data_IF_934118817950
#
_entry.id   IF_934118817950
#
_cell.length_a   1.000
_cell.length_b   1.000
_cell.length_c   1.000
_cell.angle_alpha   90.00
_cell.angle_beta   90.00
_cell.angle_gamma   90.00
#
_symmetry.space_group_name_H-M   'P 1'
#
loop_
_entity.id
_entity.type
_entity.pdbx_description
1 polymer ?
#
# COMPACT_ATOMS: atom_id res chain seq x y z
N UNK A 1 -5.26 -37.33 -31.31
CA UNK A 1 -6.06 -36.65 -30.41
C UNK A 1 -5.12 -35.70 -29.64
N UNK A 2 -4.78 -34.13 -29.73
CA UNK A 2 -3.98 -33.47 -29.47
C UNK A 2 -4.46 -33.24 -28.01
N UNK A 3 -3.20 -34.07 -27.01
CA UNK A 3 -2.93 -33.58 -25.90
C UNK A 3 -2.87 -32.03 -25.48
N UNK A 4 -4.05 -31.73 -25.10
CA UNK A 4 -4.13 -30.33 -24.33
C UNK A 4 -2.90 -30.67 -22.98
N UNK A 5 -1.89 -30.23 -22.82
CA UNK A 5 -1.30 -29.75 -22.14
C UNK A 5 -1.86 -28.83 -21.38
N UNK A 6 -2.00 -29.92 -19.86
CA UNK A 6 -2.53 -28.59 -18.48
C UNK A 6 -1.60 -27.89 -18.51
N UNK A 7 -1.07 -26.43 -18.87
CA UNK A 7 -0.35 -25.61 -18.31
C UNK A 7 -0.41 -25.63 -16.64
N UNK A 8 0.80 -26.28 -15.59
CA UNK A 8 0.60 -26.24 -14.83
C UNK A 8 0.23 -24.85 -14.02
N UNK A 9 -0.46 -23.97 -13.24
CA UNK A 9 -1.09 -23.25 -13.05
C UNK A 9 0.22 -22.59 -11.95
N UNK A 10 1.18 -21.84 -12.19
CA UNK A 10 2.54 -21.22 -11.56
C UNK A 10 1.71 -21.23 -9.99
N UNK A 11 2.57 -22.07 -9.34
CA UNK A 11 2.73 -22.35 -8.11
C UNK A 11 2.16 -21.46 -7.17
N UNK A 12 2.99 -20.59 -7.04
CA UNK A 12 2.99 -19.42 -6.37
C UNK A 12 2.53 -18.09 -6.41
N UNK A 13 1.67 -17.87 -4.94
CA UNK A 13 0.37 -17.23 -5.21
C UNK A 13 1.39 -15.40 -5.18
N UNK A 14 2.61 -15.04 -4.97
CA UNK A 14 2.98 -14.10 -4.90
C UNK A 14 3.30 -13.45 -6.10
N UNK A 15 3.38 -13.98 -6.82
CA UNK A 15 3.04 -13.31 -8.25
C UNK A 15 1.68 -12.89 -8.70
N UNK A 16 0.43 -13.34 -7.96
CA UNK A 16 -0.74 -12.44 -8.30
C UNK A 16 -1.42 -11.79 -7.54
N UNK A 17 -0.09 -11.44 -5.96
CA UNK A 17 -0.63 -10.25 -4.76
C UNK A 17 -0.92 -9.11 -5.62
N UNK A 18 -2.05 -8.81 -5.52
CA UNK A 18 -2.14 -7.08 -6.31
C UNK A 18 -1.67 -5.62 -5.94
N UNK A 19 -1.36 -5.05 -6.61
CA UNK A 19 -1.16 -3.46 -5.72
C UNK A 19 -2.21 -3.29 -5.47
N UNK A 20 -3.40 -3.38 -5.74
CA UNK A 20 -4.78 -3.09 -5.30
C UNK A 20 -4.71 -3.22 -3.76
N UNK A 21 -4.69 -3.70 -3.25
CA UNK A 21 -4.58 -4.27 -1.61
C UNK A 21 -3.92 -2.62 -0.91
N UNK A 22 -2.66 -1.95 -1.26
CA UNK A 22 -2.78 -0.54 -0.60
C UNK A 22 -4.38 0.04 -0.72
N UNK A 23 -4.95 0.20 -1.70
CA UNK A 23 -6.51 0.55 -1.27
C UNK A 23 -7.55 0.37 0.03
N UNK A 24 -7.19 -1.15 0.12
CA UNK A 24 -7.53 -1.04 1.68
C UNK A 24 -6.96 -0.54 2.90
N UNK A 25 -5.81 -0.13 2.83
CA UNK A 25 -4.96 0.48 4.18
C UNK A 25 -5.53 1.71 3.90
N UNK A 26 -5.71 2.37 2.29
CA UNK A 26 -6.35 3.92 1.89
C UNK A 26 -7.01 4.36 2.71
N UNK A 27 -8.31 2.92 2.40
CA UNK A 27 -9.69 2.99 3.13
C UNK A 27 -9.82 2.85 4.25
N UNK A 28 -9.08 2.15 5.08
CA UNK A 28 -9.22 2.27 6.81
C UNK A 28 -8.77 3.10 7.05
N UNK A 29 -7.18 3.57 6.72
CA UNK A 29 -6.65 4.77 7.05
C UNK A 29 -7.66 6.04 7.09
N UNK A 30 -8.29 6.26 5.99
CA UNK A 30 -9.25 7.23 5.87
C UNK A 30 -10.22 7.06 7.01
N UNK A 31 -10.74 5.88 7.50
CA UNK A 31 -11.82 5.35 9.00
C UNK A 31 -10.84 6.03 10.13
N UNK A 32 -9.62 5.86 10.18
CA UNK A 32 -9.24 6.28 11.24
C UNK A 32 -9.19 7.49 11.69
N UNK A 33 -8.86 8.06 10.47
CA UNK A 33 -8.85 9.76 10.58
C UNK A 33 -9.89 10.23 10.72
N UNK A 34 -11.28 9.64 10.41
CA UNK A 34 -12.46 10.04 10.45
C UNK A 34 -13.22 9.59 12.02
N UNK A 35 -12.67 8.60 13.26
CA UNK A 35 -12.66 8.53 14.66
C UNK A 35 -12.04 9.14 14.92
N UNK A 36 -10.61 9.95 14.46
CA UNK A 36 -9.45 10.58 14.93
C UNK A 36 -10.34 12.32 15.39
N UNK A 37 -11.05 12.67 13.99
CA UNK A 37 -11.60 13.75 13.97
C UNK A 37 -13.08 13.68 15.11
N UNK A 38 -13.47 12.49 15.31
CA UNK A 38 -14.67 12.46 15.72
C UNK A 38 -14.74 12.81 17.29
N UNK A 39 -12.94 11.88 18.16
CA UNK A 39 -12.52 12.22 19.26
C UNK A 39 -11.97 13.56 19.23
N UNK A 40 -11.89 14.33 18.45
CA UNK A 40 -11.64 15.58 18.71
C UNK A 40 -12.60 16.91 18.64
N UNK A 41 -13.55 16.53 17.91
CA UNK A 41 -14.20 17.34 17.64
C UNK A 41 -15.83 17.00 18.53
N UNK A 42 -16.12 16.14 19.25
CA UNK A 42 -17.01 15.82 19.85
C UNK A 42 -16.92 14.72 20.97
N UNK A 43 -15.53 14.60 21.71
CA UNK A 43 -14.93 13.81 22.33
C UNK A 43 -15.32 12.33 22.72
N UNK A 44 -15.71 12.13 21.38
CA UNK A 44 -16.08 11.14 21.14
C UNK A 44 -15.06 9.63 21.86
N UNK A 45 -15.03 8.38 21.79
CA UNK A 45 -13.71 7.65 22.58
C UNK A 45 -13.06 7.22 21.45
N UNK A 46 -11.61 7.24 22.04
CA UNK A 46 -10.45 6.83 21.42
C UNK A 46 -10.05 5.34 21.09
N UNK A 47 -10.84 4.74 21.40
CA UNK A 47 -10.75 2.92 21.73
C UNK A 47 -10.54 3.49 20.02
N UNK A 48 -11.96 3.54 19.37
CA UNK A 48 -12.01 3.53 17.81
C UNK A 48 -10.77 3.56 17.10
N UNK A 49 -10.64 5.27 17.20
CA UNK A 49 -9.54 5.52 16.01
C UNK A 49 -8.21 5.03 16.90
N UNK A 50 -8.06 4.62 18.10
CA UNK A 50 -6.15 3.82 17.94
C UNK A 50 -6.37 2.42 17.66
N UNK A 51 -7.43 1.95 17.80
CA UNK A 51 -7.73 0.56 17.10
C UNK A 51 -7.48 0.53 15.81
N UNK A 52 -8.49 1.35 15.25
CA UNK A 52 -7.89 1.20 13.62
C UNK A 52 -6.33 1.50 13.09
N UNK A 53 -6.17 2.39 13.87
CA UNK A 53 -4.75 3.18 13.46
C UNK A 53 -4.05 1.75 13.89
N UNK A 54 -4.00 0.93 14.60
CA UNK A 54 -3.26 -0.04 15.03
C UNK A 54 -3.40 -1.16 13.41
N UNK A 55 -4.62 -1.39 13.05
CA UNK A 55 -5.22 -2.72 12.12
C UNK A 55 -4.64 -2.18 10.97
N UNK A 56 -4.88 -0.50 10.47
CA UNK A 56 -4.20 0.03 9.43
C UNK A 56 -2.68 -0.13 9.22
N UNK A 57 -1.83 0.01 10.13
CA UNK A 57 -0.80 0.33 10.57
C UNK A 57 0.31 -1.16 9.77
N UNK A 58 -0.84 -2.11 10.82
CA UNK A 58 -0.36 -3.58 10.99
C UNK A 58 -0.64 -3.93 9.09
N UNK A 59 -1.32 -3.65 8.76
CA UNK A 59 -2.07 -3.95 7.53
C UNK A 59 -1.31 -3.50 5.99
N UNK A 60 -0.75 -2.08 6.55
CA UNK A 60 -0.19 -1.37 5.60
C UNK A 60 1.67 -2.15 5.60
N UNK A 61 2.14 -2.55 6.30
CA UNK A 61 3.49 -3.32 6.38
C UNK A 61 3.49 -4.34 6.23
N UNK A 62 2.15 -5.31 6.14
CA UNK A 62 2.25 -7.00 5.73
C UNK A 62 2.07 -6.57 3.99
N UNK A 63 1.24 -5.31 3.88
CA UNK A 63 0.97 -5.01 1.85
C UNK A 63 2.66 -4.97 1.56
N UNK A 64 3.09 -3.30 2.21
CA UNK A 64 4.24 -3.22 1.73
C UNK A 64 5.22 -4.32 1.68
N UNK A 65 5.53 -5.45 2.65
CA UNK A 65 6.43 -6.23 2.44
C UNK A 65 6.11 -7.44 1.61
N UNK A 66 4.85 -8.22 1.29
CA UNK A 66 4.28 -8.46 0.45
C UNK A 66 4.61 -8.18 -0.98
N UNK A 67 4.60 -6.63 -1.46
CA UNK A 67 4.61 -6.34 -2.68
C UNK A 67 5.57 -5.78 -2.74
N UNK A 68 6.58 -5.78 -1.95
CA UNK A 68 8.28 -5.56 -2.43
C UNK A 68 8.75 -6.46 -2.61
N UNK A 69 8.76 -8.23 -1.87
CA UNK A 69 8.64 -9.10 -2.44
C UNK A 69 8.34 -9.46 -3.60
N UNK A 70 7.34 -9.47 -4.16
CA UNK A 70 6.44 -9.38 -5.01
C UNK A 70 7.45 -8.92 -6.52
N UNK A 71 7.80 -7.41 -6.19
CA UNK A 71 9.23 -6.32 -7.01
C UNK A 71 10.32 -7.02 -7.27
N UNK A 72 10.96 -7.96 -6.34
CA UNK A 72 11.89 -8.77 -6.48
C UNK A 72 11.74 -9.83 -7.23
N UNK A 73 10.99 -10.32 -7.00
CA UNK A 73 11.02 -11.92 -7.72
C UNK A 73 10.32 -12.13 -8.89
N UNK A 74 9.03 -11.41 -9.23
CA UNK A 74 7.99 -10.82 -9.70
C UNK A 74 7.92 -9.72 -10.78
N UNK A 75 9.27 -9.02 -11.64
CA UNK A 75 9.14 -7.78 -12.02
C UNK A 75 8.12 -7.72 -13.08
N UNK A 76 8.27 -9.01 -13.98
CA UNK A 76 7.36 -9.36 -15.15
C UNK A 76 5.76 -8.90 -14.87
N UNK A 77 5.32 -9.39 -13.66
CA UNK A 77 4.53 -9.52 -13.36
C UNK A 77 3.70 -7.59 -12.85
N UNK A 78 5.08 -7.15 -12.37
CA UNK A 78 4.56 -5.90 -12.22
C UNK A 78 4.87 -5.19 -13.13
N UNK A 79 5.17 -4.96 -14.07
CA UNK A 79 5.04 -4.07 -15.19
C UNK A 79 3.95 -4.66 -16.24
N UNK A 80 3.28 -5.68 -16.28
CA UNK A 80 2.12 -5.99 -16.57
C UNK A 80 1.31 -5.48 -16.08
N UNK A 81 1.10 -4.68 -14.41
CA UNK A 81 0.42 -4.09 -13.56
C UNK A 81 0.55 -2.91 -13.93
N UNK A 82 1.92 -2.24 -13.99
CA UNK A 82 2.13 -0.95 -14.29
C UNK A 82 1.36 -0.16 -15.97
N UNK A 83 1.33 -1.69 -16.37
CA UNK A 83 1.13 -1.20 -17.99
C UNK A 83 -0.37 -1.67 -18.26
N UNK A 84 -1.20 -1.64 -17.38
CA UNK A 84 -2.99 -1.89 -17.20
C UNK A 84 -3.07 -0.23 -16.54
N UNK A 85 -4.42 -0.22 -17.57
CA UNK A 85 -4.61 1.74 -17.56
C UNK A 85 -5.41 1.47 -16.25
N UNK A 86 -6.09 0.02 -15.79
CA UNK A 86 -6.97 0.22 -14.63
C UNK A 86 -5.89 0.37 -13.16
N UNK A 87 -4.83 -0.65 -12.98
CA UNK A 87 -4.30 -0.86 -12.00
C UNK A 87 -3.33 -0.07 -12.02
N UNK A 88 -2.87 0.67 -12.72
CA UNK A 88 -1.69 2.00 -12.74
C UNK A 88 -2.14 2.85 -11.40
N UNK A 89 -3.32 3.30 -11.17
CA UNK A 89 -3.77 3.80 -10.39
C UNK A 89 -3.73 3.86 -9.28
N UNK A 90 -3.89 3.13 -8.98
CA UNK A 90 -3.62 2.28 -7.27
C UNK A 90 -2.44 2.19 -7.01
N UNK A 91 -1.21 2.54 -7.95
CA UNK A 91 0.32 2.86 -7.38
C UNK A 91 0.01 3.87 -6.25
N UNK A 92 -0.78 5.02 -6.83
CA UNK A 92 -0.79 6.23 -6.09
C UNK A 92 -1.76 5.95 -4.61
N UNK A 93 -2.54 4.74 -4.60
CA UNK A 93 -3.06 4.18 -3.26
C UNK A 93 -1.63 3.91 -1.51
N UNK A 94 -0.47 3.46 -2.70
CA UNK A 94 0.30 3.17 -2.33
C UNK A 94 1.39 4.27 -1.48
N UNK A 95 1.02 5.30 -2.08
CA UNK A 95 2.16 6.74 -1.94
C UNK A 95 0.76 7.01 -0.63
N UNK A 96 -0.42 7.55 -1.19
CA UNK A 96 -1.30 8.04 0.09
C UNK A 96 -1.75 7.41 0.83
N UNK A 97 -1.68 5.71 1.19
CA UNK A 97 -1.49 5.18 2.80
C UNK A 97 -0.60 5.94 3.49
N UNK A 98 0.57 5.92 2.89
CA UNK A 98 1.82 6.75 3.97
C UNK A 98 1.86 7.56 4.06
N UNK A 99 1.21 8.49 3.37
CA UNK A 99 0.66 9.84 3.99
C UNK A 99 -0.49 10.39 4.76
N UNK A 100 -1.41 8.93 4.89
CA UNK A 100 -2.29 8.98 5.77
C UNK A 100 -2.21 8.23 7.30
N UNK A 101 -0.93 7.53 7.04
CA UNK A 101 -0.41 6.89 8.12
C UNK A 101 -0.05 8.14 8.65
N UNK A 102 1.37 8.80 8.49
CA UNK A 102 1.98 10.02 8.73
C UNK A 102 0.98 11.10 9.24
N UNK A 103 0.27 11.32 8.78
CA UNK A 103 -1.37 12.19 9.37
C UNK A 103 -2.02 11.63 10.78
N UNK A 104 -2.78 10.25 10.81
CA UNK A 104 -2.98 9.79 12.30
C UNK A 104 -2.03 10.20 13.07
N UNK A 105 -0.34 9.50 12.73
CA UNK A 105 0.64 9.36 13.95
C UNK A 105 0.69 10.91 14.58
N UNK A 106 0.07 11.79 13.93
CA UNK A 106 0.63 13.38 14.16
C UNK A 106 -0.02 13.91 15.26
N UNK A 107 -0.71 13.18 16.03
CA UNK A 107 -1.95 13.56 17.47
C UNK A 107 -1.55 12.73 18.61
N UNK A 108 -0.56 11.43 18.29
CA UNK A 108 0.25 10.87 19.27
C UNK A 108 1.85 10.88 18.98
N UNK A 109 2.50 11.01 18.37
CA UNK A 109 4.13 11.82 17.92
C UNK A 109 4.27 12.19 16.85
N UNK A 110 4.78 13.10 17.00
CA UNK A 110 5.56 14.23 15.83
C UNK A 110 6.90 13.65 15.41
N UNK A 111 7.43 13.02 15.83
CA UNK A 111 8.32 11.90 15.53
C UNK A 111 8.18 10.74 14.50
N UNK A 112 6.90 10.15 14.84
CA UNK A 112 6.69 9.26 13.79
C UNK A 112 5.91 10.08 12.90
N UNK A 113 4.88 10.76 12.90
CA UNK A 113 4.60 11.40 11.55
C UNK A 113 5.63 11.58 10.66
N UNK A 114 6.42 12.47 11.26
CA UNK A 114 8.00 12.84 10.19
C UNK A 114 8.44 11.73 9.59
N UNK A 115 9.04 10.75 10.20
CA UNK A 115 9.39 9.29 9.91
C UNK A 115 8.33 8.99 8.58
N UNK A 116 6.82 9.14 8.87
CA UNK A 116 6.58 8.52 7.61
C UNK A 116 6.30 9.46 6.34
N UNK A 117 5.96 10.81 6.69
CA UNK A 117 6.43 11.67 6.20
C UNK A 117 7.92 11.84 5.55
N UNK A 118 9.16 11.46 5.53
CA UNK A 118 10.06 11.08 5.32
C UNK A 118 10.17 9.92 3.96
N UNK A 119 9.77 8.87 4.84
CA UNK A 119 9.74 7.52 4.15
C UNK A 119 8.64 7.79 2.99
N UNK A 120 7.68 8.34 3.13
CA UNK A 120 6.86 8.59 1.62
C UNK A 120 7.66 9.36 0.45
N UNK A 121 8.55 10.55 0.97
CA UNK A 121 9.28 11.25 -0.23
C UNK A 121 9.99 9.94 -0.62
N UNK A 122 10.95 9.44 0.07
CA UNK A 122 11.84 8.38 -0.68
C UNK A 122 11.32 7.38 -1.01
N UNK A 123 10.09 6.74 -0.65
CA UNK A 123 9.73 5.90 -1.31
C UNK A 123 8.87 6.33 -2.67
N UNK A 124 8.45 7.46 -3.32
CA UNK A 124 7.82 7.95 -4.20
C UNK A 124 9.14 8.41 -5.31
N UNK A 125 10.04 9.27 -4.39
CA UNK A 125 11.12 9.36 -5.39
C UNK A 125 11.91 7.83 -6.13
N UNK A 126 11.98 6.64 -5.40
CA UNK A 126 12.36 5.64 -5.60
C UNK A 126 11.07 4.59 -6.39
N UNK A 127 9.84 4.98 -6.48
CA UNK A 127 8.55 4.48 -7.44
C UNK A 127 9.38 5.12 -9.45
N UNK A 128 8.95 6.55 -8.86
CA UNK A 128 9.38 7.36 -9.83
C UNK A 128 10.56 6.51 -10.71
N UNK A 129 12.27 6.44 -10.10
CA UNK A 129 13.03 5.86 -10.88
C UNK A 129 12.40 4.49 -11.14
N UNK A 130 12.20 3.31 -10.17
CA UNK A 130 11.50 2.06 -11.09
C UNK A 130 10.83 2.18 -12.23
N UNK A 131 9.92 3.27 -12.09
CA UNK A 131 8.58 3.14 -13.38
C UNK A 131 9.44 3.24 -14.56
N UNK A 132 10.55 4.71 -14.66
CA UNK A 132 11.76 4.86 -16.08
C UNK A 132 12.04 3.51 -16.62
N UNK A 133 12.91 3.05 -15.21
CA UNK A 133 13.59 1.86 -15.37
C UNK A 133 13.02 0.54 -16.22
N UNK A 134 11.85 0.45 -16.03
CA UNK A 134 11.02 -0.77 -15.82
C UNK A 134 10.40 -0.50 -17.42
N UNK A 135 10.18 0.73 -18.16
CA UNK A 135 9.34 0.87 -19.79
C UNK A 135 10.52 1.06 -20.26
N UNK A 136 11.71 1.47 -19.81
CA UNK A 136 12.67 2.00 -20.84
C UNK A 136 13.29 0.64 -21.65
N UNK A 137 12.95 -0.65 -21.23
CA UNK A 137 13.09 -2.12 -21.85
C UNK A 137 12.09 -2.58 -22.75
#
# INVERSE_FOLDING_TARGET
MNEEIIKAIPSNRLQFFPVMMFATVMGLGGLTLVFEKLNHVFSFSTIFATTFLIITTALFFITLFTYFLKIIKYKEEVVKELNHPIRINFFAASSISILILSAAFREYSLDISLSFFLFWGNFTYIFHILYYSILDK
#
